data_IF_295863713038
#
_entry.id   IF_295863713038
#
_cell.length_a   1.000
_cell.length_b   1.000
_cell.length_c   1.000
_cell.angle_alpha   90.00
_cell.angle_beta   90.00
_cell.angle_gamma   90.00
#
_symmetry.space_group_name_H-M   'P 1'
#
loop_
_entity.id
_entity.type
_entity.pdbx_description
1 polymer ?
#
# COMPACT_ATOMS: atom_id res chain seq x y z
N UNK A 1 14.44 5.00 -8.38
CA UNK A 1 14.50 4.04 -7.56
C UNK A 1 13.11 3.37 -8.47
N UNK A 2 13.09 1.82 -8.86
CA UNK A 2 11.71 1.66 -9.06
C UNK A 2 11.02 0.85 -7.65
N UNK A 3 9.60 1.12 -7.79
CA UNK A 3 8.98 0.31 -6.93
C UNK A 3 7.60 -0.49 -7.40
N UNK A 4 7.22 -1.49 -7.02
CA UNK A 4 5.93 -2.25 -7.10
C UNK A 4 4.72 -1.81 -6.42
N UNK A 5 4.00 -0.98 -7.05
CA UNK A 5 3.01 0.01 -6.81
C UNK A 5 1.45 -0.57 -6.79
N UNK A 6 0.76 -0.03 -6.05
CA UNK A 6 -0.44 -0.62 -6.03
C UNK A 6 -1.42 0.63 -5.84
N UNK A 7 -2.41 0.87 -7.06
CA UNK A 7 -3.68 1.93 -6.69
C UNK A 7 -5.13 1.09 -6.47
N UNK A 8 -5.52 1.69 -6.22
CA UNK A 8 -7.21 1.40 -6.44
C UNK A 8 -7.97 2.44 -6.29
N UNK A 9 -9.47 2.75 -7.25
CA UNK A 9 -10.55 3.59 -6.84
C UNK A 9 -11.08 3.67 -4.97
N UNK A 10 -11.04 4.94 -4.71
CA UNK A 10 -11.80 5.00 -3.61
C UNK A 10 -13.81 5.27 -4.26
N UNK A 11 -13.82 4.08 -4.15
CA UNK A 11 -15.63 3.62 -4.48
C UNK A 11 -16.38 3.24 -3.51
N UNK A 12 -16.67 3.52 -1.96
CA UNK A 12 -16.91 3.22 -1.08
C UNK A 12 -18.64 1.93 -1.29
N UNK A 13 -18.68 0.55 -0.70
CA UNK A 13 -19.77 0.06 -0.73
C UNK A 13 -21.26 0.79 -0.37
N UNK A 14 -22.18 0.59 -1.02
CA UNK A 14 -23.86 1.37 -0.64
C UNK A 14 -23.97 1.13 0.82
N UNK A 15 -23.22 0.11 1.02
CA UNK A 15 -24.23 -0.05 2.83
C UNK A 15 -23.10 0.17 3.70
N UNK A 16 -21.87 0.69 3.18
CA UNK A 16 -20.84 1.53 4.30
C UNK A 16 -20.41 2.27 4.05
N UNK A 17 -20.86 3.26 5.78
CA UNK A 17 -20.47 4.20 5.92
C UNK A 17 -19.26 4.87 6.32
N UNK A 18 -18.36 5.73 5.19
CA UNK A 18 -17.36 6.13 5.83
C UNK A 18 -17.43 7.09 6.88
N UNK A 19 -16.48 6.84 7.86
CA UNK A 19 -16.06 7.42 8.69
C UNK A 19 -15.59 8.97 8.63
N UNK A 20 -15.68 9.91 9.57
CA UNK A 20 -14.81 11.39 9.15
C UNK A 20 -13.95 11.11 9.39
N UNK A 21 -12.79 10.38 9.98
CA UNK A 21 -11.70 10.05 9.62
C UNK A 21 -11.13 9.43 8.62
N UNK A 22 -11.81 8.27 8.33
CA UNK A 22 -11.36 8.08 6.45
C UNK A 22 -11.42 8.97 5.50
N UNK A 23 -12.71 9.74 5.34
CA UNK A 23 -12.42 11.17 4.96
C UNK A 23 -11.04 12.11 5.04
N UNK A 24 -10.76 12.03 6.09
CA UNK A 24 -9.94 13.13 6.67
C UNK A 24 -8.82 13.26 5.65
N UNK A 25 -8.11 11.38 6.28
CA UNK A 25 -6.80 10.66 6.02
C UNK A 25 -6.87 9.98 4.82
N UNK A 26 -8.11 10.05 3.87
CA UNK A 26 -7.86 8.99 2.70
C UNK A 26 -7.34 7.46 3.20
N UNK A 27 -7.36 6.96 4.04
CA UNK A 27 -7.17 5.50 4.68
C UNK A 27 -8.35 4.97 5.00
N UNK A 28 -8.92 3.64 4.80
CA UNK A 28 -9.99 2.88 4.83
C UNK A 28 -9.41 1.81 6.07
N UNK A 29 -10.28 2.33 6.92
CA UNK A 29 -10.57 1.36 7.87
C UNK A 29 -10.87 -0.43 7.59
N UNK A 30 -11.75 -0.18 6.81
CA UNK A 30 -12.32 -1.46 5.96
C UNK A 30 -12.21 -1.50 4.57
N UNK A 31 -10.86 -2.36 4.11
CA UNK A 31 -10.34 -1.75 2.68
C UNK A 31 -11.63 -2.52 1.71
N UNK A 32 -11.51 -3.71 1.73
CA UNK A 32 -12.47 -4.58 1.31
C UNK A 32 -13.82 -3.64 0.76
N UNK A 33 -14.48 -2.64 1.45
CA UNK A 33 -15.83 -2.08 1.77
C UNK A 33 -15.84 -0.51 1.06
N UNK A 34 -14.30 -0.68 0.40
CA UNK A 34 -13.90 1.09 -0.04
C UNK A 34 -12.64 0.79 -1.60
N UNK A 35 -11.65 -0.03 -1.32
CA UNK A 35 -11.27 -0.12 -2.52
C UNK A 35 -11.19 -1.31 -3.81
N UNK A 36 -12.00 -0.28 -4.89
CA UNK A 36 -12.20 -1.03 -6.63
C UNK A 36 -11.09 -1.00 -7.46
N UNK A 37 -10.97 -1.78 -8.38
CA UNK A 37 -10.46 -1.99 -9.23
C UNK A 37 -8.92 -1.64 -8.88
N UNK A 38 -8.31 -2.65 -8.45
CA UNK A 38 -6.82 -2.50 -7.91
C UNK A 38 -5.96 -2.90 -9.09
N UNK A 39 -5.04 -1.72 -9.12
CA UNK A 39 -4.16 -2.37 -10.36
C UNK A 39 -2.58 -2.16 -9.28
N UNK A 40 -1.49 -3.20 -10.24
CA UNK A 40 0.15 -3.48 -9.95
C UNK A 40 1.02 -2.93 -10.87
N UNK A 41 1.48 -2.32 -10.63
CA UNK A 41 2.28 -1.58 -12.05
C UNK A 41 4.33 -1.13 -11.05
N UNK A 42 4.64 -1.83 -12.14
CA UNK A 42 5.94 -0.91 -11.77
C UNK A 42 6.47 0.37 -12.37
N UNK A 43 6.83 1.47 -11.44
CA UNK A 43 6.73 2.75 -11.64
C UNK A 43 7.84 3.39 -11.23
N UNK A 44 8.41 4.49 -11.65
CA UNK A 44 10.00 5.08 -11.10
C UNK A 44 9.91 6.31 -10.26
N UNK A 45 10.12 6.23 -9.06
CA UNK A 45 10.47 6.97 -7.46
C UNK A 45 11.84 7.84 -7.32
N UNK A 46 11.29 8.87 -6.98
CA UNK A 46 12.67 9.49 -6.68
C UNK A 46 13.31 8.65 -5.28
N UNK A 47 14.92 8.40 -5.47
CA UNK A 47 15.24 8.05 -4.06
C UNK A 47 15.11 8.55 -3.16
N UNK A 48 15.13 7.63 -1.90
CA UNK A 48 14.65 8.19 -0.61
C UNK A 48 15.90 9.31 0.18
N UNK A 49 15.71 10.10 1.02
CA UNK A 49 16.54 10.45 1.66
C UNK A 49 16.37 10.13 3.05
N UNK A 50 17.58 10.01 3.96
CA UNK A 50 16.50 9.73 5.33
C UNK A 50 17.26 11.09 6.20
N UNK A 51 15.96 11.34 7.13
CA UNK A 51 15.77 12.33 7.98
C UNK A 51 16.91 11.86 9.00
N UNK A 52 17.12 12.46 10.08
CA UNK A 52 17.64 12.31 11.28
C UNK A 52 17.92 10.92 12.35
N UNK A 53 16.65 10.19 12.52
CA UNK A 53 16.40 8.78 12.79
C UNK A 53 16.18 8.06 11.65
N UNK A 54 16.08 8.40 10.54
CA UNK A 54 15.62 7.24 9.66
C UNK A 54 17.20 6.78 8.71
N UNK A 55 16.65 5.57 8.29
CA UNK A 55 18.22 4.99 7.60
C UNK A 55 17.51 4.19 6.03
N UNK A 56 18.53 4.42 5.15
CA UNK A 56 18.21 3.92 4.09
C UNK A 56 18.33 2.59 3.60
N UNK A 57 17.65 1.62 3.01
CA UNK A 57 18.40 0.43 2.61
C UNK A 57 17.99 -0.02 1.28
N UNK A 58 19.53 -0.76 1.11
CA UNK A 58 19.21 -1.48 -0.34
C UNK A 58 18.43 -2.92 -0.31
N UNK A 59 16.91 -2.60 -0.66
CA UNK A 59 16.60 -3.99 -0.09
C UNK A 59 16.67 -4.86 -1.15
N UNK A 60 17.35 -6.23 -0.16
CA UNK A 60 18.37 -7.29 -1.78
C UNK A 60 16.86 -8.75 -1.48
N UNK A 61 15.86 -8.03 -0.79
CA UNK A 61 14.89 -9.49 -0.86
C UNK A 61 13.47 -8.64 -0.08
N UNK A 62 12.29 -9.39 -0.65
CA UNK A 62 11.39 -8.87 0.21
C UNK A 62 10.11 -10.31 -0.17
N UNK A 63 9.65 -10.65 0.43
CA UNK A 63 8.44 -11.54 0.87
C UNK A 63 7.42 -11.12 0.03
N UNK A 64 6.36 -12.23 -0.18
CA UNK A 64 4.74 -11.64 -1.03
C UNK A 64 4.30 -12.03 -0.10
N UNK A 65 3.56 -10.98 0.97
CA UNK A 65 2.34 -11.58 1.92
C UNK A 65 0.87 -12.20 1.85
N UNK A 66 0.19 -12.94 2.07
CA UNK A 66 -1.11 -12.75 1.72
C UNK A 66 -1.78 -11.81 1.79
N UNK A 67 -1.38 -11.22 2.45
CA UNK A 67 -2.08 -9.44 2.57
C UNK A 67 -1.97 -8.48 1.26
N UNK A 68 -0.36 -9.31 0.69
CA UNK A 68 -0.40 -7.98 -0.58
C UNK A 68 -0.89 -8.89 -1.63
N UNK A 69 -1.33 -10.40 -1.68
CA UNK A 69 -1.98 -11.20 -2.44
C UNK A 69 -3.50 -10.67 -2.75
N UNK A 70 -4.40 -10.07 -1.51
CA UNK A 70 -5.69 -9.86 -1.06
C UNK A 70 -5.58 -8.22 -1.38
N UNK A 71 -4.36 -7.28 -1.42
CA UNK A 71 -4.58 -5.84 -1.68
C UNK A 71 -5.18 -6.24 -3.15
N UNK A 72 -5.11 -6.97 -4.74
CA UNK A 72 -4.34 -7.29 -5.40
C UNK A 72 -6.05 -7.80 -6.10
N UNK A 73 -6.58 -9.45 -5.47
CA UNK A 73 -7.26 -10.08 -5.79
C UNK A 73 -8.68 -9.54 -5.20
N UNK A 74 -9.71 -9.60 -5.67
CA UNK A 74 -11.09 -8.74 -5.71
C UNK A 74 -12.08 -10.22 -5.48
N UNK A 75 -13.48 -9.32 -5.16
CA UNK A 75 -14.54 -10.01 -5.27
C UNK A 75 -15.42 -9.82 -6.65
N UNK A 76 -16.30 -10.50 -6.81
CA UNK A 76 -17.45 -10.55 -7.88
C UNK A 76 -17.80 -8.95 -8.29
N UNK A 77 -17.57 -8.20 -7.70
CA UNK A 77 -17.77 -6.29 -8.07
C UNK A 77 -16.37 -6.10 -7.73
N UNK A 78 -15.42 -6.37 -8.21
CA UNK A 78 -14.14 -5.77 -8.23
C UNK A 78 -13.51 -5.28 -7.04
N UNK A 79 -14.22 -5.38 -5.93
CA UNK A 79 -13.64 -4.77 -4.49
C UNK A 79 -12.01 -5.36 -3.74
N UNK A 80 -11.63 -5.07 -3.20
CA UNK A 80 -10.31 -6.01 -3.21
C UNK A 80 -10.70 -6.97 -1.83
N UNK A 81 -10.18 -7.73 -1.55
CA UNK A 81 -10.40 -8.85 -0.46
C UNK A 81 -9.13 -8.81 0.70
N UNK A 82 -8.71 -7.74 0.91
CA UNK A 82 -8.36 -7.61 2.20
C UNK A 82 -8.84 -6.58 3.15
N UNK A 83 -9.22 -6.86 3.83
CA UNK A 83 -10.33 -6.19 5.08
C UNK A 83 -10.03 -5.52 5.74
N UNK A 84 -8.52 -4.95 6.09
CA UNK A 84 -7.72 -4.42 7.22
C UNK A 84 -7.73 -2.82 6.20
N UNK A 85 -6.73 -2.00 7.20
CA UNK A 85 -6.22 -0.92 7.15
C UNK A 85 -5.59 -0.55 6.09
N UNK A 86 -6.00 0.36 4.86
CA UNK A 86 -5.17 0.53 3.72
C UNK A 86 -5.17 1.90 3.29
N UNK A 87 -4.31 2.37 2.35
CA UNK A 87 -4.01 3.35 1.78
C UNK A 87 -3.45 3.53 0.57
N UNK A 88 -4.09 3.71 -0.71
CA UNK A 88 -3.44 3.77 -2.12
C UNK A 88 -3.68 4.88 -2.67
N UNK A 89 -2.61 5.43 -3.57
CA UNK A 89 -1.68 4.15 -3.89
C UNK A 89 0.01 4.07 -2.64
N UNK A 90 0.35 2.94 -2.83
CA UNK A 90 1.53 2.57 -2.10
C UNK A 90 2.19 1.65 -2.67
N UNK A 91 3.80 1.80 -2.47
CA UNK A 91 4.42 0.97 -2.80
C UNK A 91 4.11 -0.60 -2.01
N UNK A 92 3.81 -1.76 -2.17
CA UNK A 92 3.68 -2.92 -1.22
C UNK A 92 5.40 -3.58 -1.29
N UNK A 93 5.40 -4.91 -0.18
CA UNK A 93 6.14 -5.81 0.04
C UNK A 93 6.37 -4.80 1.82
N UNK A 94 6.38 -5.93 2.43
CA UNK A 94 6.37 -5.55 4.16
C UNK A 94 7.08 -6.61 4.81
N UNK A 95 8.04 -7.61 4.25
CA UNK A 95 8.42 -8.57 4.76
C UNK A 95 9.95 -8.63 3.80
N UNK A 96 10.72 -7.57 4.03
CA UNK A 96 11.68 -7.26 3.41
C UNK A 96 12.91 -7.12 4.30
N UNK A 97 14.24 -7.78 3.67
CA UNK A 97 15.76 -7.64 4.49
C UNK A 97 16.61 -7.36 2.99
N UNK A 98 17.56 -6.08 3.74
CA UNK A 98 18.41 -5.38 2.62
C UNK A 98 19.66 -4.81 3.73
N UNK A 99 20.68 -3.85 3.19
CA UNK A 99 22.03 -3.59 3.47
C UNK A 99 21.53 -1.74 4.02
N UNK A 100 22.05 -1.78 5.12
CA UNK A 100 21.46 -0.05 5.22
C UNK A 100 22.79 0.80 4.76
N UNK A 101 22.98 1.79 3.28
CA UNK A 101 23.51 2.18 2.89
C UNK A 101 23.61 3.85 3.17
N UNK A 102 22.87 3.70 3.51
CA UNK A 102 22.66 5.69 4.15
C UNK A 102 22.18 5.53 5.79
N UNK A 103 22.30 6.53 6.55
CA UNK A 103 21.81 6.89 7.81
C UNK A 103 21.62 8.15 8.41
N UNK A 104 20.50 8.87 8.73
CA UNK A 104 20.07 10.25 8.85
C UNK A 104 21.76 10.74 10.08
N UNK A 105 21.76 12.35 9.75
CA UNK A 105 22.54 13.13 10.59
C UNK A 105 22.65 13.05 11.90
#
# INVERSE_FOLDING_TARGET
MKGLVLDAVWDPRPDYEVSEWEKQTGKAITGNSIWRHPRLEVREWADPQPGPKDVVLEVQACGVCGSDIHFYETDEKDYILYPGLTKFSTILGHEFSGKVVEVGP
#
